data_IF_834449747207
#
_entry.id   IF_834449747207
#
_cell.length_a   1.000
_cell.length_b   1.000
_cell.length_c   1.000
_cell.angle_alpha   90.00
_cell.angle_beta   90.00
_cell.angle_gamma   90.00
#
_symmetry.space_group_name_H-M   'P 1'
#
loop_
_entity.id
_entity.type
_entity.pdbx_description
1 polymer ?
#
# COMPACT_ATOMS: atom_id res chain seq x y z
N UNK A 1 -21.07 16.94 -6.61
CA UNK A 1 -20.34 17.22 -5.66
C UNK A 1 -20.30 18.68 -5.42
N UNK A 2 -20.90 19.14 -4.23
CA UNK A 2 -20.66 20.66 -4.24
C UNK A 2 -19.22 21.11 -4.23
N UNK A 3 -19.07 22.80 -4.25
CA UNK A 3 -17.73 23.07 -4.48
C UNK A 3 -16.94 22.89 -2.54
N UNK A 4 -17.75 22.79 -2.32
CA UNK A 4 -17.32 22.57 -0.23
C UNK A 4 -16.75 21.25 -0.09
N UNK A 5 -17.17 20.36 -0.60
CA UNK A 5 -16.96 18.89 -0.63
C UNK A 5 -15.58 18.93 -1.50
N UNK A 6 -15.15 19.33 -2.22
CA UNK A 6 -13.56 19.33 -3.36
C UNK A 6 -12.59 20.24 -2.55
N UNK A 7 -13.04 21.24 -1.55
CA UNK A 7 -11.90 21.82 -0.78
C UNK A 7 -11.37 21.20 0.80
N UNK A 8 -11.98 19.61 0.65
CA UNK A 8 -11.52 19.01 1.72
C UNK A 8 -10.00 17.72 1.63
N UNK A 9 -10.53 17.61 0.14
CA UNK A 9 -9.64 16.79 -0.73
C UNK A 9 -8.64 17.10 -0.63
N UNK A 10 -7.24 16.42 -0.23
CA UNK A 10 -6.18 16.68 -0.31
C UNK A 10 -4.99 17.12 -1.47
N UNK A 11 -4.82 17.88 -1.88
CA UNK A 11 -3.99 17.93 -2.74
C UNK A 11 -3.02 16.84 -3.52
N UNK A 12 -3.03 15.87 -4.32
CA UNK A 12 -2.27 15.02 -4.42
C UNK A 12 -0.81 15.62 -4.59
N UNK A 13 -0.52 16.85 -5.04
CA UNK A 13 0.85 17.42 -4.94
C UNK A 13 1.72 17.76 -3.92
N UNK A 14 1.31 17.88 -2.84
CA UNK A 14 1.90 17.47 -1.05
C UNK A 14 2.19 16.84 -0.65
N UNK A 15 1.78 15.50 -1.55
CA UNK A 15 2.20 13.83 -1.08
C UNK A 15 3.67 13.65 -1.12
N UNK A 16 3.54 12.50 -0.27
CA UNK A 16 5.33 11.93 -0.33
C UNK A 16 5.71 11.87 -1.39
N UNK A 17 4.95 10.80 -1.82
CA UNK A 17 5.16 9.95 -2.86
C UNK A 17 5.36 10.63 -4.64
N UNK A 18 4.74 11.97 -4.45
CA UNK A 18 4.69 13.06 -5.51
C UNK A 18 5.98 13.33 -5.19
N UNK A 19 6.03 13.98 -3.93
CA UNK A 19 7.41 14.54 -4.00
C UNK A 19 9.18 13.86 -4.22
N UNK A 20 8.98 12.71 -4.20
CA UNK A 20 9.85 11.71 -3.63
C UNK A 20 9.86 10.97 -5.71
N UNK A 21 9.14 11.54 -6.04
CA UNK A 21 9.01 10.98 -7.92
C UNK A 21 9.66 12.34 -8.15
N UNK A 22 9.21 13.60 -7.89
CA UNK A 22 9.85 14.90 -8.54
C UNK A 22 11.77 14.43 -8.20
N UNK A 23 11.89 14.17 -7.18
CA UNK A 23 13.35 14.39 -6.84
C UNK A 23 13.80 13.30 -7.27
N UNK A 24 13.84 12.30 -7.23
CA UNK A 24 13.93 10.78 -7.59
C UNK A 24 13.70 10.22 -8.73
N UNK A 25 12.57 10.50 -9.40
CA UNK A 25 12.28 9.83 -10.44
C UNK A 25 10.90 9.04 -10.23
N UNK A 26 11.12 8.43 -8.98
CA UNK A 26 9.72 7.34 -8.44
C UNK A 26 9.79 7.54 -7.01
N UNK A 27 8.43 7.38 -6.58
CA UNK A 27 7.92 7.32 -5.37
C UNK A 27 6.79 6.61 -4.67
N UNK A 28 6.85 6.51 -3.73
CA UNK A 28 5.35 5.31 -2.84
C UNK A 28 5.57 5.66 -1.89
N UNK A 29 4.41 5.63 -1.24
CA UNK A 29 3.36 5.66 0.36
C UNK A 29 2.69 4.54 0.50
N UNK A 30 2.80 3.98 1.37
CA UNK A 30 1.19 3.33 2.01
C UNK A 30 0.26 4.34 3.15
N UNK A 31 -0.99 5.10 2.82
CA UNK A 31 -1.36 5.50 3.63
C UNK A 31 -3.02 5.18 3.23
N UNK A 32 -3.77 5.74 4.64
CA UNK A 32 -5.15 5.95 4.56
C UNK A 32 -5.69 6.81 3.34
N UNK A 33 -6.69 6.85 2.39
CA UNK A 33 -7.12 7.48 1.58
C UNK A 33 -8.64 7.64 2.11
N UNK A 34 -8.95 8.94 2.61
CA UNK A 34 -9.68 9.57 3.47
C UNK A 34 -11.15 9.40 2.15
N UNK A 35 -10.90 9.66 0.81
CA UNK A 35 -11.92 8.88 0.07
C UNK A 35 -12.78 8.37 -0.12
N UNK A 36 -11.71 6.55 -0.28
CA UNK A 36 -12.57 5.31 -0.11
C UNK A 36 -12.46 5.00 1.56
N UNK A 37 -11.82 5.12 1.92
CA UNK A 37 -11.40 5.04 3.78
C UNK A 37 -10.93 4.07 3.60
N UNK A 38 -9.88 3.78 3.47
CA UNK A 38 -9.21 2.21 3.05
C UNK A 38 -7.61 2.63 2.99
N UNK A 39 -7.02 1.56 3.30
CA UNK A 39 -5.42 1.76 2.93
C UNK A 39 -5.02 1.27 1.72
N UNK A 40 -4.48 2.04 1.08
CA UNK A 40 -4.17 1.95 -0.42
C UNK A 40 -2.50 2.13 -0.15
N UNK A 41 -2.01 1.62 -1.91
CA UNK A 41 -0.43 1.96 -2.08
C UNK A 41 -0.31 2.80 -3.00
N UNK A 42 0.01 4.06 -3.09
CA UNK A 42 0.04 5.03 -4.10
C UNK A 42 1.83 4.75 -4.74
N UNK A 43 1.56 4.98 -6.02
CA UNK A 43 3.02 4.93 -6.48
C UNK A 43 2.89 5.86 -7.57
N UNK A 44 4.31 6.59 -7.70
CA UNK A 44 4.22 7.63 -8.77
C UNK A 44 5.43 7.88 -9.51
N UNK A 45 5.51 8.39 -10.65
CA UNK A 45 6.47 8.40 -11.44
C UNK A 45 6.49 9.32 -12.11
N UNK A 46 7.90 10.08 -12.12
CA UNK A 46 7.97 11.07 -13.31
C UNK A 46 8.39 10.68 -14.73
N UNK A 47 8.03 11.37 -15.37
CA UNK A 47 7.93 11.14 -16.81
C UNK A 47 8.04 12.57 -17.61
N UNK A 48 8.84 12.92 -18.86
CA UNK A 48 9.14 13.79 -19.32
C UNK A 48 8.46 13.65 -21.30
N UNK A 49 7.18 14.72 -21.52
CA UNK A 49 6.32 14.28 -22.68
C UNK A 49 6.36 15.73 -23.25
N UNK A 50 7.55 16.03 -24.48
CA UNK A 50 7.25 17.24 -25.03
C UNK A 50 8.39 17.87 -24.21
N UNK A 51 9.28 17.54 -23.95
CA UNK A 51 10.12 18.37 -22.53
C UNK A 51 9.51 18.83 -21.91
N UNK A 52 8.28 18.75 -21.36
CA UNK A 52 7.39 18.49 -19.85
C UNK A 52 7.37 17.80 -19.03
N UNK A 53 8.09 18.18 -17.96
CA UNK A 53 7.74 16.96 -16.79
C UNK A 53 6.16 17.06 -15.90
N UNK A 54 5.76 15.46 -16.19
CA UNK A 54 4.16 15.05 -15.30
C UNK A 54 5.09 14.05 -13.96
N UNK A 55 4.49 14.18 -13.18
CA UNK A 55 4.19 13.23 -12.43
C UNK A 55 2.94 12.44 -12.75
N UNK A 56 3.22 10.79 -12.72
CA UNK A 56 1.97 9.51 -12.76
C UNK A 56 1.72 9.12 -11.62
N UNK A 57 0.65 9.19 -11.25
CA UNK A 57 0.31 8.32 -9.47
C UNK A 57 -0.46 7.66 -9.94
N UNK A 58 -0.39 6.69 -9.46
CA UNK A 58 -1.53 4.90 -9.75
C UNK A 58 -1.63 4.54 -8.14
N UNK A 59 -2.74 4.05 -7.91
CA UNK A 59 -3.07 3.45 -6.44
C UNK A 59 -3.79 2.31 -6.64
N UNK A 60 -3.37 1.37 -5.90
CA UNK A 60 -4.47 -0.02 -4.73
C UNK A 60 -4.74 0.34 -3.82
N UNK A 61 -6.02 -0.45 -3.81
CA UNK A 61 -6.39 -0.93 -2.31
C UNK A 61 -5.53 -2.20 -1.95
N UNK A 62 -5.08 -2.18 -0.63
CA UNK A 62 -4.30 -2.67 0.02
C UNK A 62 -5.29 -3.91 0.85
N UNK A 63 -6.27 -4.56 0.86
CA UNK A 63 -7.26 -5.39 1.41
C UNK A 63 -7.14 -6.60 0.83
N UNK A 64 -6.96 -6.87 -0.15
CA UNK A 64 -6.22 -8.27 -0.76
C UNK A 64 -5.15 -8.50 -0.37
N UNK A 65 -3.95 -7.60 0.01
CA UNK A 65 -2.59 -8.28 0.79
C UNK A 65 -2.43 -8.43 1.97
N UNK A 66 -3.59 -7.38 2.72
CA UNK A 66 -3.72 -7.94 4.42
C UNK A 66 -4.59 -8.92 4.16
N UNK A 67 -5.45 -9.67 3.68
CA UNK A 67 -6.10 -11.05 3.70
C UNK A 67 -4.34 -12.02 3.06
N UNK A 68 -4.37 -12.30 2.59
CA UNK A 68 -3.14 -12.84 2.32
C UNK A 68 -2.12 -12.72 3.19
N UNK A 69 -1.89 -11.86 3.99
CA UNK A 69 -0.35 -12.11 4.82
C UNK A 69 -1.49 -12.74 5.97
N UNK A 70 -2.58 -12.23 6.87
CA UNK A 70 -3.36 -13.11 7.79
C UNK A 70 -3.57 -14.74 7.56
N UNK A 71 -3.89 -15.21 5.96
CA UNK A 71 -3.86 -16.27 5.68
C UNK A 71 -2.41 -16.80 5.47
N UNK A 72 -1.36 -16.50 5.19
CA UNK A 72 -0.38 -17.11 5.41
C UNK A 72 0.52 -17.57 7.00
N UNK A 73 -0.19 -16.05 8.20
CA UNK A 73 0.01 -16.28 9.41
C UNK A 73 -0.53 -17.41 9.51
N UNK A 74 -2.04 -17.49 9.24
CA UNK A 74 -2.54 -18.63 9.93
C UNK A 74 -1.62 -20.08 9.68
N UNK A 75 -1.38 -20.27 8.51
CA UNK A 75 -0.77 -21.08 7.77
C UNK A 75 0.73 -21.70 8.86
N UNK A 76 1.32 -21.00 9.02
CA UNK A 76 2.77 -20.52 9.42
C UNK A 76 2.56 -20.93 10.90
N UNK A 77 1.41 -20.55 11.80
CA UNK A 77 0.88 -20.65 12.98
C UNK A 77 0.59 -22.51 12.98
N UNK A 78 -0.47 -22.55 12.30
CA UNK A 78 -0.53 -24.25 12.09
C UNK A 78 0.81 -25.22 11.86
N UNK A 79 1.55 -24.68 10.81
CA UNK A 79 2.18 -25.54 11.18
C UNK A 79 3.54 -25.63 11.99
N UNK A 80 3.88 -24.55 13.09
CA UNK A 80 4.48 -24.28 14.09
C UNK A 80 3.05 -25.30 15.17
N UNK A 81 2.54 -25.31 15.17
CA UNK A 81 1.81 -26.02 16.18
C UNK A 81 1.82 -27.72 15.49
N UNK A 82 1.53 -27.80 14.92
CA UNK A 82 1.91 -28.97 14.03
C UNK A 82 3.41 -30.20 14.38
N UNK A 83 4.63 -29.25 13.76
CA UNK A 83 5.76 -29.47 14.43
C UNK A 83 6.04 -29.72 15.79
N UNK A 84 6.07 -28.80 16.54
CA UNK A 84 5.63 -28.97 18.40
C UNK A 84 4.84 -30.63 18.37
N UNK A 85 3.91 -31.07 18.14
CA UNK A 85 2.44 -31.72 18.75
C UNK A 85 3.33 -33.30 17.86
N UNK A 86 3.82 -33.09 16.62
CA UNK A 86 4.58 -34.02 16.08
C UNK A 86 6.13 -34.46 17.24
N UNK A 87 6.94 -33.38 17.53
CA UNK A 87 8.17 -33.46 18.53
C UNK A 87 7.65 -34.17 19.78
N UNK A 88 6.75 -33.57 20.49
CA UNK A 88 5.98 -33.64 21.71
C UNK A 88 5.32 -35.68 21.67
N UNK A 89 4.99 -36.13 20.41
CA UNK A 89 4.57 -37.27 20.23
C UNK A 89 5.89 -38.23 20.20
N UNK A 90 6.50 -37.93 19.44
CA UNK A 90 7.56 -39.10 18.93
C UNK A 90 8.91 -38.87 20.08
N UNK A 91 8.73 -38.25 21.19
CA UNK A 91 9.71 -37.83 22.30
C UNK A 91 8.99 -39.21 23.82
N UNK A 92 7.80 -39.71 23.52
CA UNK A 92 7.19 -40.77 24.46
C UNK A 92 7.27 -42.05 23.94
#
# INVERSE_FOLDING_TARGET
>A
LSDHALARVENHGNRPEFKQALQQGTGSDVRFSTVTSIDRIYYSMKESVNGQDFVIVISSPMHQLKQMNFQLMGILVGMVLLSLSFLIGTSY
#
